data_IF_355915681261
#
_entry.id   IF_355915681261
#
_cell.length_a   1.000
_cell.length_b   1.000
_cell.length_c   1.000
_cell.angle_alpha   90.00
_cell.angle_beta   90.00
_cell.angle_gamma   90.00
#
_symmetry.space_group_name_H-M   'P 1'
#
loop_
_entity.id
_entity.type
_entity.pdbx_description
1 polymer ?
#
# COMPACT_ATOMS: atom_id res chain seq x y z
N UNK A 1 8.77 -3.36 -84.10
CA UNK A 1 7.65 -3.57 -83.34
C UNK A 1 8.21 -3.22 -81.61
N UNK A 2 7.96 -1.55 -80.93
CA UNK A 2 7.10 -0.91 -80.51
C UNK A 2 6.46 -1.70 -79.91
N UNK A 3 6.06 -0.64 -78.85
CA UNK A 3 6.26 0.71 -78.82
C UNK A 3 6.48 0.57 -76.88
N UNK A 4 7.45 1.45 -76.50
CA UNK A 4 7.28 2.68 -75.86
C UNK A 4 5.95 2.89 -75.08
N UNK A 5 6.28 3.76 -73.78
CA UNK A 5 6.93 4.67 -72.83
C UNK A 5 6.55 4.89 -71.23
N UNK A 6 7.55 5.52 -70.33
CA UNK A 6 8.87 6.10 -70.42
C UNK A 6 8.18 7.60 -70.29
N UNK A 7 8.23 8.16 -68.81
CA UNK A 7 8.05 9.47 -68.23
C UNK A 7 8.64 9.27 -66.77
N UNK A 8 9.88 9.31 -66.28
CA UNK A 8 10.76 11.09 -66.03
C UNK A 8 10.16 11.57 -64.96
N UNK A 9 10.41 11.46 -63.72
CA UNK A 9 11.76 12.51 -63.20
C UNK A 9 11.28 14.14 -62.89
N UNK A 10 11.48 14.05 -60.91
CA UNK A 10 12.42 14.55 -60.24
C UNK A 10 12.26 16.27 -60.59
N UNK A 11 12.55 16.67 -60.04
CA UNK A 11 13.43 16.68 -58.64
C UNK A 11 12.84 18.22 -57.62
N UNK A 12 13.36 18.07 -56.45
CA UNK A 12 13.72 19.31 -55.38
C UNK A 12 13.73 21.18 -55.61
N UNK A 13 13.79 22.02 -55.35
CA UNK A 13 14.25 22.07 -54.07
C UNK A 13 13.61 24.06 -53.94
N UNK A 14 13.38 24.02 -52.93
CA UNK A 14 13.69 25.74 -52.23
C UNK A 14 12.93 27.12 -53.11
N UNK A 15 12.31 28.08 -52.45
CA UNK A 15 11.97 28.86 -50.83
C UNK A 15 11.96 30.07 -51.29
N UNK A 16 11.34 30.95 -50.53
CA UNK A 16 10.92 32.39 -50.16
C UNK A 16 9.37 32.50 -50.61
N UNK A 17 8.20 33.57 -50.19
CA UNK A 17 8.41 34.62 -49.09
C UNK A 17 6.91 35.23 -48.58
N UNK A 18 7.30 35.95 -47.79
CA UNK A 18 6.46 36.92 -47.58
C UNK A 18 4.84 37.19 -46.36
N UNK A 19 5.29 37.47 -45.16
CA UNK A 19 4.82 38.94 -45.08
C UNK A 19 3.26 38.71 -44.62
N UNK A 20 2.95 38.97 -43.01
CA UNK A 20 1.73 39.62 -42.69
C UNK A 20 1.29 40.02 -41.32
N UNK A 21 2.19 40.62 -40.48
CA UNK A 21 2.00 42.05 -39.37
C UNK A 21 0.55 41.12 -38.35
N UNK A 22 0.80 41.22 -37.31
CA UNK A 22 0.30 41.90 -35.77
C UNK A 22 -1.06 41.53 -35.35
N UNK A 23 -1.49 41.64 -34.18
CA UNK A 23 -0.80 42.47 -33.00
C UNK A 23 -1.44 42.23 -31.34
N UNK A 24 -0.94 42.20 -30.49
CA UNK A 24 -1.17 41.91 -29.20
C UNK A 24 -2.72 41.75 -28.24
N UNK A 25 -2.27 40.62 -27.45
CA UNK A 25 -3.18 40.76 -26.23
C UNK A 25 -2.64 40.00 -25.24
N UNK A 26 -1.49 40.95 -24.20
CA UNK A 26 -1.27 40.86 -22.68
C UNK A 26 -2.69 40.42 -22.22
N UNK A 27 -3.30 39.80 -20.98
CA UNK A 27 -4.02 39.83 -20.36
C UNK A 27 -3.42 38.31 -19.23
N UNK A 28 -3.99 38.74 -18.27
CA UNK A 28 -3.31 38.21 -16.55
C UNK A 28 -4.04 36.93 -16.40
N UNK A 29 -3.00 36.62 -15.21
CA UNK A 29 -3.55 35.59 -14.18
C UNK A 29 -5.12 35.41 -14.02
N UNK A 30 -5.98 34.29 -13.70
CA UNK A 30 -6.90 34.26 -12.98
C UNK A 30 -6.61 32.47 -12.95
N UNK A 31 -6.70 32.23 -10.93
CA UNK A 31 -6.95 30.91 -10.53
C UNK A 31 -8.52 30.53 -10.68
N UNK A 32 -8.76 29.14 -10.75
CA UNK A 32 -9.95 28.88 -9.86
C UNK A 32 -11.00 28.32 -10.54
N UNK A 33 -11.29 27.28 -10.34
CA UNK A 33 -12.66 26.22 -10.80
C UNK A 33 -12.91 25.64 -12.35
N UNK A 34 -13.07 24.37 -11.68
CA UNK A 34 -14.18 23.74 -11.02
C UNK A 34 -13.87 22.37 -10.85
N UNK A 35 -14.28 21.97 -9.17
CA UNK A 35 -14.60 21.09 -8.78
C UNK A 35 -15.33 20.12 -9.69
N UNK A 36 -14.79 19.06 -9.94
CA UNK A 36 -15.67 17.26 -10.41
C UNK A 36 -14.96 16.47 -8.79
N UNK A 37 -17.02 17.17 -7.98
CA UNK A 37 -17.42 15.51 -7.49
C UNK A 37 -17.29 14.46 -7.79
N UNK A 38 -16.56 13.62 -7.87
CA UNK A 38 -16.31 11.96 -8.03
C UNK A 38 -16.25 11.39 -6.72
N UNK A 39 -18.43 11.87 -6.13
CA UNK A 39 -18.95 10.54 -6.04
C UNK A 39 -17.78 9.31 -6.06
N UNK A 40 -18.00 8.62 -4.87
CA UNK A 40 -17.66 7.43 -4.17
C UNK A 40 -16.77 6.49 -5.85
N UNK A 41 -15.91 6.55 -5.90
CA UNK A 41 -15.00 5.79 -6.88
C UNK A 41 -14.15 4.95 -5.43
N UNK A 42 -15.01 3.83 -4.85
CA UNK A 42 -14.47 2.84 -4.13
C UNK A 42 -14.15 1.87 -5.68
N UNK A 43 -14.17 1.93 -6.81
CA UNK A 43 -13.78 1.22 -7.96
C UNK A 43 -12.31 1.65 -8.83
N UNK A 44 -11.72 2.05 -7.26
CA UNK A 44 -9.99 2.05 -8.09
C UNK A 44 -9.44 0.39 -8.48
N UNK A 45 -9.37 0.33 -9.37
CA UNK A 45 -9.08 -0.98 -9.86
C UNK A 45 -8.64 -2.71 -9.39
N UNK A 46 -10.04 -2.51 -9.13
CA UNK A 46 -9.94 -4.09 -8.55
C UNK A 46 -9.33 -5.17 -9.50
N UNK A 47 -7.58 -5.45 -8.26
CA UNK A 47 -6.91 -5.94 -9.36
C UNK A 47 -7.91 -7.31 -9.72
N UNK A 48 -7.79 -8.11 -11.00
CA UNK A 48 -8.21 -9.11 -11.52
C UNK A 48 -8.50 -10.31 -10.03
N UNK A 49 -9.86 -10.45 -9.50
CA UNK A 49 -9.90 -11.12 -8.37
C UNK A 49 -9.15 -12.32 -8.48
N UNK A 50 -7.72 -12.77 -7.59
CA UNK A 50 -7.16 -14.30 -7.56
C UNK A 50 -8.75 -15.05 -7.25
N UNK A 51 -8.65 -15.93 -8.04
CA UNK A 51 -9.33 -17.08 -7.61
C UNK A 51 -8.76 -17.96 -6.61
N UNK A 52 -9.30 -17.64 -5.29
CA UNK A 52 -8.68 -18.32 -3.89
C UNK A 52 -8.91 -20.16 -4.04
N UNK A 53 -8.08 -20.93 -3.49
CA UNK A 53 -8.31 -21.93 -3.23
C UNK A 53 -9.34 -22.11 -2.34
N UNK A 54 -9.84 -23.62 -2.08
CA UNK A 54 -10.69 -23.82 -1.22
C UNK A 54 -9.83 -23.74 0.44
N UNK A 55 -10.64 -23.10 1.10
CA UNK A 55 -9.89 -23.03 2.40
C UNK A 55 -9.98 -24.29 3.01
N UNK A 56 -8.51 -24.90 4.36
CA UNK A 56 -8.46 -26.45 4.85
C UNK A 56 -7.10 -25.08 6.32
N UNK A 57 -7.84 -26.39 7.11
CA UNK A 57 -7.48 -26.13 8.38
C UNK A 57 -5.69 -26.86 8.70
N UNK A 58 -5.01 -25.70 9.17
CA UNK A 58 -3.63 -26.37 8.80
C UNK A 58 -2.77 -27.77 9.46
N UNK A 59 -4.09 -28.12 10.55
CA UNK A 59 -4.12 -29.48 10.83
C UNK A 59 -4.42 -30.29 9.76
N UNK A 60 -5.69 -29.89 9.05
CA UNK A 60 -6.06 -30.82 7.82
C UNK A 60 -5.26 -31.38 7.12
N UNK A 61 -4.80 -30.05 6.47
CA UNK A 61 -2.97 -30.28 5.33
C UNK A 61 -1.98 -31.20 5.88
N UNK A 62 -1.47 -30.93 7.03
CA UNK A 62 -0.60 -32.02 7.83
C UNK A 62 -1.13 -32.90 7.70
N UNK A 63 -2.10 -33.89 8.39
CA UNK A 63 -2.73 -34.98 8.19
C UNK A 63 -2.48 -35.43 6.95
N UNK A 64 -3.65 -34.70 5.90
CA UNK A 64 -3.41 -35.45 4.89
C UNK A 64 -2.27 -35.47 4.03
N UNK A 65 -1.02 -35.24 4.44
CA UNK A 65 0.08 -35.11 3.39
C UNK A 65 1.38 -36.64 4.46
N UNK A 66 0.69 -36.89 5.64
CA UNK A 66 1.19 -37.21 6.93
C UNK A 66 2.39 -38.76 5.70
N UNK A 67 1.72 -39.22 5.18
CA UNK A 67 2.47 -40.75 5.07
C UNK A 67 3.70 -40.68 3.52
N UNK A 68 3.34 -38.79 3.22
CA UNK A 68 4.47 -38.52 2.00
C UNK A 68 5.11 -37.68 2.51
N UNK A 69 6.81 -38.57 2.69
CA UNK A 69 7.94 -37.87 3.38
C UNK A 69 8.35 -36.70 2.76
N UNK A 70 8.38 -36.82 1.56
CA UNK A 70 8.62 -35.27 0.55
C UNK A 70 7.66 -34.28 1.08
N UNK A 71 6.20 -34.43 1.54
CA UNK A 71 5.65 -33.38 1.37
C UNK A 71 6.12 -32.43 2.77
N UNK A 72 6.11 -33.80 3.99
CA UNK A 72 6.51 -33.66 5.02
C UNK A 72 7.66 -32.50 5.23
N UNK A 73 8.65 -33.18 4.52
CA UNK A 73 10.04 -32.36 5.01
C UNK A 73 9.59 -30.85 4.41
N UNK A 74 8.76 -30.61 3.33
CA UNK A 74 8.64 -29.56 2.30
C UNK A 74 7.93 -28.53 2.94
N UNK A 75 6.99 -29.02 3.85
CA UNK A 75 6.13 -28.30 4.42
C UNK A 75 7.09 -27.86 6.05
N UNK A 76 7.57 -28.72 6.75
CA UNK A 76 8.50 -28.89 7.62
C UNK A 76 9.62 -27.14 7.36
N UNK A 77 9.74 -27.24 6.11
CA UNK A 77 11.00 -26.58 5.75
C UNK A 77 10.05 -24.83 5.70
N UNK A 78 8.72 -24.90 5.19
CA UNK A 78 7.92 -23.72 5.17
C UNK A 78 7.58 -22.71 6.40
N UNK A 79 6.82 -23.90 7.66
CA UNK A 79 6.08 -23.69 8.60
C UNK A 79 7.34 -23.23 9.75
N UNK A 80 8.21 -23.94 9.46
CA UNK A 80 9.55 -23.64 10.39
C UNK A 80 9.14 -24.29 11.59
N UNK A 81 9.64 -24.01 13.32
CA UNK A 81 8.83 -24.74 14.26
C UNK A 81 7.41 -24.56 14.98
N UNK A 82 6.11 -24.86 14.21
CA UNK A 82 4.97 -24.73 14.02
C UNK A 82 4.43 -25.67 15.06
N UNK A 83 4.42 -25.22 16.53
CA UNK A 83 3.33 -25.98 17.15
C UNK A 83 2.25 -26.33 17.15
N UNK A 84 2.33 -28.28 16.62
CA UNK A 84 1.12 -28.02 15.91
C UNK A 84 -0.19 -28.67 17.05
N UNK A 85 0.62 -28.84 18.58
CA UNK A 85 -0.35 -29.05 19.53
C UNK A 85 -1.39 -27.67 20.26
N UNK A 86 -0.68 -26.55 19.53
CA UNK A 86 -1.27 -25.63 19.82
C UNK A 86 -2.01 -24.70 18.48
N UNK A 87 -2.09 -25.41 17.25
CA UNK A 87 -2.68 -24.94 16.27
C UNK A 87 -4.12 -24.76 16.22
N UNK A 88 -4.94 -24.21 16.88
CA UNK A 88 -6.14 -24.49 16.56
C UNK A 88 -6.76 -25.45 15.59
N UNK A 89 -8.14 -25.83 15.95
CA UNK A 89 -8.41 -26.98 14.11
C UNK A 89 -10.00 -25.79 13.69
N UNK A 90 -9.28 -24.49 13.84
CA UNK A 90 -10.36 -23.77 13.23
C UNK A 90 -9.69 -23.32 11.71
N UNK A 91 -10.84 -22.93 10.63
CA UNK A 91 -10.91 -22.52 9.59
C UNK A 91 -9.81 -20.83 9.59
N UNK A 92 -10.28 -20.14 10.51
CA UNK A 92 -10.32 -19.02 10.70
C UNK A 92 -9.16 -18.37 11.59
N UNK A 93 -8.07 -18.04 10.84
CA UNK A 93 -6.57 -17.38 10.97
C UNK A 93 -7.23 -16.35 12.11
N UNK A 94 -5.82 -16.09 12.81
CA UNK A 94 -5.72 -14.71 14.05
C UNK A 94 -4.57 -14.31 13.63
N UNK A 95 -4.69 -12.85 13.57
CA UNK A 95 -3.81 -11.39 14.06
C UNK A 95 -4.15 -10.91 14.60
N UNK A 96 -3.02 -10.56 16.11
CA UNK A 96 -2.50 -9.59 16.51
C UNK A 96 -1.74 -8.84 16.61
N UNK A 97 -1.70 -7.39 16.01
CA UNK A 97 -0.72 -6.64 15.64
C UNK A 97 -0.37 -5.81 17.20
N UNK A 98 1.10 -6.25 17.66
CA UNK A 98 1.64 -5.60 18.45
C UNK A 98 2.47 -4.58 18.89
N UNK A 99 2.40 -4.20 18.02
CA UNK A 99 2.85 -2.60 18.12
C UNK A 99 3.09 -2.05 16.38
N UNK A 100 3.48 -0.87 16.00
CA UNK A 100 3.16 0.05 14.73
C UNK A 100 4.47 0.76 15.53
N UNK A 101 5.57 0.88 14.81
CA UNK A 101 6.38 1.92 15.14
C UNK A 101 6.79 2.42 13.86
N UNK A 102 7.47 3.83 13.80
CA UNK A 102 7.96 4.68 12.97
C UNK A 102 9.17 4.95 13.02
N UNK A 103 10.10 3.89 11.96
CA UNK A 103 11.55 4.09 11.90
C UNK A 103 12.12 5.37 10.79
N UNK A 104 13.18 6.00 11.43
CA UNK A 104 13.93 7.08 10.78
C UNK A 104 15.19 7.43 10.80
N UNK A 105 15.85 7.40 10.08
CA UNK A 105 17.68 7.28 10.32
C UNK A 105 18.24 8.22 10.97
N UNK A 106 17.27 9.22 11.37
CA UNK A 106 17.90 10.68 12.06
C UNK A 106 17.38 10.68 13.46
N UNK A 107 16.54 9.25 14.12
CA UNK A 107 16.25 9.60 15.26
C UNK A 107 15.80 8.32 15.89
N UNK A 108 15.39 8.49 17.18
CA UNK A 108 14.80 6.56 17.52
C UNK A 108 13.86 6.48 17.23
N UNK A 109 13.21 5.46 16.69
CA UNK A 109 12.25 5.14 16.86
C UNK A 109 11.01 5.44 17.68
N UNK A 110 9.68 5.99 16.55
CA UNK A 110 8.63 6.17 17.68
C UNK A 110 7.66 4.91 17.79
N UNK A 111 7.34 4.22 18.70
CA UNK A 111 6.66 3.33 19.26
C UNK A 111 5.25 3.49 19.51
N UNK A 112 4.51 3.34 19.00
CA UNK A 112 2.93 3.97 18.56
C UNK A 112 2.15 2.75 19.20
N UNK A 113 1.39 2.90 20.63
CA UNK A 113 0.74 2.19 21.19
C UNK A 113 -0.81 2.27 20.57
N UNK A 114 -0.83 0.95 19.98
CA UNK A 114 -2.33 0.16 19.76
C UNK A 114 -3.43 0.16 20.62
N UNK A 115 -4.88 0.89 20.47
CA UNK A 115 -5.51 1.06 21.81
C UNK A 115 -6.65 -0.08 20.93
N UNK A 116 -7.44 -0.90 21.93
CA UNK A 116 -8.22 -1.91 21.86
C UNK A 116 -9.13 -1.65 20.61
N UNK A 117 -9.54 -0.06 20.80
CA UNK A 117 -11.15 -0.08 19.82
C UNK A 117 -10.16 0.19 18.27
N UNK A 118 -8.89 0.85 18.30
CA UNK A 118 -8.43 0.68 17.06
C UNK A 118 -8.39 2.46 17.09
N UNK A 119 -8.71 3.27 18.28
CA UNK A 119 -9.08 4.92 17.81
C UNK A 119 -8.28 5.32 19.20
N UNK A 120 -6.88 5.66 18.78
CA UNK A 120 -6.05 6.95 19.41
C UNK A 120 -6.57 8.13 19.84
N UNK A 121 -6.90 8.11 21.17
CA UNK A 121 -7.48 9.41 21.21
C UNK A 121 -6.49 10.74 20.89
N UNK A 122 -6.78 11.43 19.83
CA UNK A 122 -6.32 13.23 19.88
C UNK A 122 -5.46 12.77 18.85
N UNK A 123 -4.11 13.35 19.06
CA UNK A 123 -2.66 13.69 17.79
C UNK A 123 -2.02 12.46 17.83
N UNK A 124 -1.88 11.35 17.19
CA UNK A 124 -1.42 9.78 17.60
C UNK A 124 0.17 10.04 17.59
N UNK A 125 0.85 10.55 16.64
CA UNK A 125 2.04 11.24 16.43
C UNK A 125 2.20 12.52 15.44
N UNK A 126 3.47 12.97 15.68
CA UNK A 126 4.12 14.10 14.63
C UNK A 126 5.37 13.47 13.85
N UNK A 127 5.00 13.60 12.22
CA UNK A 127 6.06 13.75 11.21
C UNK A 127 7.18 14.96 11.08
N UNK A 128 8.42 15.01 10.87
CA UNK A 128 9.09 15.67 10.61
C UNK A 128 9.03 16.06 8.97
N UNK A 129 8.63 17.75 8.41
CA UNK A 129 8.91 17.64 6.93
C UNK A 129 9.58 17.29 6.27
N UNK A 130 9.66 16.20 5.26
CA UNK A 130 11.08 15.75 4.58
C UNK A 130 11.55 14.88 4.95
N UNK A 131 11.18 13.96 6.10
CA UNK A 131 11.87 12.94 6.89
C UNK A 131 11.92 11.84 5.77
N UNK A 132 12.09 11.20 5.71
CA UNK A 132 12.62 9.55 5.57
C UNK A 132 11.93 9.10 6.88
N UNK A 133 11.26 7.82 6.42
CA UNK A 133 10.58 6.60 7.23
C UNK A 133 10.17 5.48 7.10
N UNK A 134 10.52 4.38 7.55
CA UNK A 134 9.41 3.00 7.41
C UNK A 134 8.85 2.95 8.59
N UNK A 135 7.39 2.52 7.71
CA UNK A 135 6.73 1.84 8.98
C UNK A 135 7.16 0.31 9.31
N UNK A 136 7.25 0.27 10.98
CA UNK A 136 7.25 -1.07 11.22
C UNK A 136 6.57 -1.71 12.06
N UNK A 137 6.23 -3.06 11.70
CA UNK A 137 4.67 -3.77 12.21
C UNK A 137 5.69 -4.98 13.04
N UNK A 138 4.91 -5.15 14.51
CA UNK A 138 5.21 -6.46 14.75
C UNK A 138 3.77 -6.79 15.31
N UNK A 139 3.54 -8.24 14.70
CA UNK A 139 2.28 -9.02 15.33
C UNK A 139 2.73 -10.00 15.13
N UNK A 140 1.15 -11.24 15.46
CA UNK A 140 1.68 -12.61 16.04
C UNK A 140 0.38 -13.42 15.54
N UNK A 141 0.50 -14.36 14.83
CA UNK A 141 -0.36 -14.83 13.76
C UNK A 141 -0.09 -16.36 14.70
N UNK A 142 -1.59 -16.66 15.01
CA UNK A 142 -2.60 -17.99 16.00
C UNK A 142 -3.18 -19.10 14.84
N UNK A 143 -3.63 -19.70 15.24
CA UNK A 143 -4.85 -20.63 14.98
C UNK A 143 -4.69 -21.66 13.41
N UNK A 144 -4.53 -20.52 12.30
CA UNK A 144 -4.65 -21.37 10.63
C UNK A 144 -3.72 -20.10 10.06
N UNK A 145 -3.00 -20.29 9.13
CA UNK A 145 -2.13 -19.61 7.98
C UNK A 145 -3.12 -18.81 7.76
N UNK A 146 -2.92 -17.43 7.74
CA UNK A 146 -2.84 -15.92 7.22
C UNK A 146 -2.29 -15.87 5.98
N UNK A 147 -3.08 -16.04 4.59
CA UNK A 147 -2.94 -15.80 3.55
C UNK A 147 -2.89 -14.62 2.72
N UNK A 148 -1.77 -13.99 2.49
CA UNK A 148 -2.08 -12.09 1.84
C UNK A 148 -2.65 -11.30 2.91
N UNK A 149 -2.15 -11.69 3.61
CA UNK A 149 -1.97 -10.83 4.70
C UNK A 149 -1.69 -9.39 4.00
N UNK A 150 -3.19 -8.03 4.04
CA UNK A 150 -2.20 -6.68 3.56
C UNK A 150 -2.25 -5.64 4.48
N UNK A 151 -1.73 -4.69 4.22
CA UNK A 151 -1.48 -3.71 4.99
C UNK A 151 -1.85 -2.21 4.07
N UNK A 152 -3.34 -1.57 4.07
CA UNK A 152 -3.73 -0.28 3.48
C UNK A 152 -3.82 0.75 4.11
N UNK A 153 -3.42 1.77 3.96
CA UNK A 153 -3.54 2.99 4.41
C UNK A 153 -4.04 4.15 3.75
N UNK A 154 -5.05 4.85 3.98
CA UNK A 154 -5.65 6.19 3.46
C UNK A 154 -5.54 7.29 4.05
N UNK A 155 -5.26 8.78 3.86
CA UNK A 155 -4.93 9.43 4.44
C UNK A 155 -5.55 10.32 3.71
N UNK A 156 -6.25 11.39 4.47
CA UNK A 156 -7.03 13.12 4.32
C UNK A 156 -5.90 14.08 4.71
N UNK A 157 -6.28 15.04 4.18
CA UNK A 157 -5.74 16.30 4.50
C UNK A 157 -7.09 17.30 4.36
N UNK A 158 -7.93 17.75 5.68
CA UNK A 158 -9.04 18.67 5.39
C UNK A 158 -10.20 17.86 4.47
N UNK A 159 -10.41 16.96 5.11
CA UNK A 159 -11.63 16.46 4.38
C UNK A 159 -11.27 15.61 3.10
N UNK A 160 -10.02 16.07 2.38
CA UNK A 160 -9.61 15.66 0.93
C UNK A 160 -8.58 14.19 1.06
N UNK A 161 -8.95 13.22 0.41
CA UNK A 161 -7.84 12.44 0.69
C UNK A 161 -6.66 12.54 -0.37
N UNK A 162 -5.94 12.53 0.40
CA UNK A 162 -4.37 12.95 -0.07
C UNK A 162 -3.28 11.74 -1.03
N UNK A 163 -3.54 10.58 -0.25
CA UNK A 163 -2.88 9.51 -0.28
C UNK A 163 -3.07 8.23 -0.29
N UNK A 164 -2.99 7.30 -0.34
CA UNK A 164 -4.04 5.79 -0.91
C UNK A 164 -2.56 4.87 -0.71
N UNK A 165 -2.11 3.81 0.13
CA UNK A 165 -1.13 2.55 -0.15
C UNK A 165 -2.03 1.44 0.30
N UNK A 166 -2.06 0.51 -0.82
CA UNK A 166 -2.37 -1.10 -0.93
C UNK A 166 -1.57 -1.89 -0.84
N UNK A 167 -0.73 -2.34 0.46
CA UNK A 167 0.80 -3.26 0.41
C UNK A 167 0.31 -5.19 0.69
N UNK A 168 0.78 -5.78 0.20
CA UNK A 168 0.92 -6.81 0.64
C UNK A 168 2.64 -7.33 1.29
N UNK A 169 1.73 -7.45 2.48
CA UNK A 169 2.86 -7.89 3.38
C UNK A 169 3.60 -9.58 3.30
N UNK A 170 2.59 -10.26 2.93
CA UNK A 170 2.61 -12.01 2.84
C UNK A 170 1.81 -12.97 3.50
N UNK A 171 2.35 -14.07 3.17
CA UNK A 171 1.86 -15.20 4.27
C UNK A 171 2.56 -15.60 5.43
N UNK A 172 1.78 -15.79 6.16
CA UNK A 172 2.31 -16.23 7.80
C UNK A 172 1.92 -17.31 8.33
N UNK A 173 2.64 -17.97 8.54
CA UNK A 173 1.84 -19.20 9.32
C UNK A 173 2.09 -19.25 11.59
N UNK A 174 1.13 -19.65 11.61
CA UNK A 174 0.70 -19.46 13.44
C UNK A 174 2.27 -20.07 13.85
N UNK A 175 2.81 -19.10 14.67
CA UNK A 175 3.85 -19.39 15.83
C UNK A 175 3.50 -18.41 17.03
N UNK A 176 4.50 -18.52 18.05
CA UNK A 176 4.46 -17.84 19.51
C UNK A 176 5.44 -16.81 19.43
N UNK A 177 6.35 -16.56 18.74
CA UNK A 177 7.67 -15.61 18.12
C UNK A 177 6.97 -14.68 17.55
N UNK A 178 6.24 -12.95 17.55
CA UNK A 178 6.11 -12.22 17.02
C UNK A 178 6.92 -12.33 15.62
N UNK A 179 6.17 -11.76 14.62
CA UNK A 179 6.95 -11.54 13.24
C UNK A 179 6.92 -10.14 13.15
N UNK A 180 8.17 -9.67 12.28
CA UNK A 180 8.64 -7.92 12.74
C UNK A 180 8.16 -7.98 10.86
N UNK A 181 7.88 -6.95 10.18
CA UNK A 181 7.61 -6.35 8.91
C UNK A 181 8.01 -5.19 8.80
N UNK A 182 8.87 -4.78 7.92
CA UNK A 182 9.14 -3.22 7.38
C UNK A 182 8.83 -3.15 6.15
N UNK A 183 8.29 -1.77 6.42
CA UNK A 183 7.40 -1.40 4.79
C UNK A 183 8.71 -0.65 4.09
N UNK A 184 8.42 -0.41 2.58
CA UNK A 184 9.05 0.38 1.70
C UNK A 184 9.21 1.86 2.48
N UNK A 185 10.91 2.72 2.29
CA UNK A 185 10.91 4.12 2.64
C UNK A 185 10.19 4.52 2.36
N UNK A 186 9.18 5.78 3.33
CA UNK A 186 8.42 7.03 2.70
C UNK A 186 9.19 8.45 3.27
N UNK A 187 8.23 9.00 2.38
CA UNK A 187 9.42 10.65 2.39
C UNK A 187 8.27 11.34 3.03
N UNK A 188 8.15 12.29 3.67
CA UNK A 188 7.02 12.76 4.46
C UNK A 188 7.02 14.44 3.51
N UNK A 189 5.77 14.58 3.31
CA UNK A 189 5.57 15.57 2.32
C UNK A 189 6.63 17.15 2.88
N UNK A 190 6.81 18.14 2.56
CA UNK A 190 7.15 19.55 3.19
C UNK A 190 7.03 20.21 1.81
N UNK A 191 7.29 22.06 2.75
CA UNK A 191 6.31 23.04 2.53
C UNK A 191 5.37 23.32 3.33
N UNK A 192 4.99 24.58 3.01
CA UNK A 192 4.15 25.57 4.35
C UNK A 192 3.03 24.57 3.67
N UNK A 193 1.75 24.51 2.84
CA UNK A 193 0.86 23.42 2.47
C UNK A 193 1.05 22.35 2.89
N UNK A 194 2.09 20.98 3.04
CA UNK A 194 2.14 20.39 3.34
C UNK A 194 2.21 19.97 4.98
N UNK A 195 2.66 21.00 5.84
CA UNK A 195 2.56 21.08 6.97
C UNK A 195 0.70 21.00 7.41
N UNK A 196 0.31 20.75 9.03
CA UNK A 196 -0.52 20.69 9.31
C UNK A 196 -1.31 19.35 9.84
N UNK A 197 -2.23 19.48 10.16
CA UNK A 197 -2.95 17.80 11.13
C UNK A 197 -3.95 16.86 9.80
N UNK A 198 -3.61 16.30 9.95
CA UNK A 198 -4.31 14.97 8.83
C UNK A 198 -5.08 13.78 9.33
N UNK A 199 -5.81 13.00 8.81
CA UNK A 199 -7.26 11.98 9.35
C UNK A 199 -6.23 10.87 8.66
N UNK A 200 -5.86 9.83 9.34
CA UNK A 200 -5.55 8.80 8.24
C UNK A 200 -6.14 7.07 8.77
N UNK A 201 -6.86 6.74 8.18
CA UNK A 201 -7.42 5.23 8.28
C UNK A 201 -6.55 4.06 7.81
N UNK A 202 -6.05 3.05 8.16
CA UNK A 202 -5.19 1.89 8.34
C UNK A 202 -5.56 0.91 8.58
N UNK A 203 -5.86 -0.42 7.91
CA UNK A 203 -6.29 -1.42 7.91
C UNK A 203 -5.12 -2.70 7.60
N UNK A 204 -5.48 -4.00 8.30
CA UNK A 204 -4.98 -5.30 8.26
C UNK A 204 -5.93 -5.85 7.99
N UNK A 205 -5.82 -6.44 6.66
CA UNK A 205 -6.96 -7.80 6.11
C UNK A 205 -6.18 -8.72 5.28
N UNK A 206 -6.71 -9.87 5.19
CA UNK A 206 -5.98 -10.91 4.25
C UNK A 206 -7.13 -10.94 2.84
N UNK A 207 -6.66 -11.83 1.98
CA UNK A 207 -6.91 -12.50 0.82
C UNK A 207 -8.62 -12.70 0.93
N UNK A 208 -9.38 -13.50 1.99
CA UNK A 208 -10.10 -13.68 2.71
C UNK A 208 -11.19 -12.55 2.80
N UNK A 209 -10.76 -11.43 2.69
CA UNK A 209 -11.23 -9.76 3.13
C UNK A 209 -11.35 -9.30 4.56
N UNK A 210 -10.70 -10.52 5.80
CA UNK A 210 -11.18 -10.25 6.94
C UNK A 210 -10.04 -9.27 7.53
N UNK A 211 -10.82 -8.74 8.14
CA UNK A 211 -10.15 -7.52 9.01
C UNK A 211 -9.47 -7.92 10.50
N UNK A 212 -8.77 -7.92 10.50
CA UNK A 212 -7.80 -8.19 11.80
C UNK A 212 -7.44 -6.76 12.94
N UNK A 213 -7.25 -5.82 12.11
CA UNK A 213 -6.97 -4.54 13.18
C UNK A 213 -7.49 -3.46 11.80
N UNK A 214 -8.41 -2.54 12.55
CA UNK A 214 -8.34 -1.01 11.62
C UNK A 214 -8.54 -0.18 12.75
N UNK A 215 -7.38 0.87 12.36
CA UNK A 215 -6.77 1.90 13.39
C UNK A 215 -7.44 3.01 12.48
N UNK A 216 -7.98 4.51 13.08
CA UNK A 216 -8.32 5.35 12.90
C UNK A 216 -7.98 6.27 13.57
N UNK A 217 -6.67 7.43 12.91
CA UNK A 217 -5.85 8.18 13.75
C UNK A 217 -6.02 9.26 12.92
N UNK A 218 -5.36 10.72 14.02
CA UNK A 218 -4.69 11.86 13.35
C UNK A 218 -3.16 12.07 14.01
N UNK A 219 -2.72 12.65 12.69
CA UNK A 219 -1.17 13.13 13.22
C UNK A 219 -0.72 14.03 12.33
N UNK A 220 0.08 15.09 12.52
CA UNK A 220 1.12 16.32 11.88
C UNK A 220 2.25 15.84 11.47
N UNK A 221 2.43 17.05 10.34
CA UNK A 221 3.43 17.18 9.94
C UNK A 221 4.42 18.19 9.87
N UNK A 222 5.26 18.30 10.99
CA UNK A 222 5.59 19.88 11.31
C UNK A 222 6.88 20.18 10.75
N UNK A 223 7.58 21.19 10.99
CA UNK A 223 9.02 21.67 10.34
C UNK A 223 9.89 20.77 11.25
N UNK A 224 9.54 20.82 12.48
CA UNK A 224 10.65 19.68 13.31
C UNK A 224 9.90 18.70 14.26
N UNK A 225 10.45 17.89 14.57
CA UNK A 225 9.73 16.53 14.91
C UNK A 225 9.21 17.33 16.71
N UNK A 226 8.69 16.62 17.17
CA UNK A 226 8.13 16.92 18.71
C UNK A 226 8.79 16.31 19.37
#
# INVERSE_FOLDING_TARGET
MGLEDDKKKGTEEESEDEAGAQKLGSRQMSESSFYATDQDDDNDDEPRAIQLGPQCTLKAQLEKDKDDESLRKWKEQLLGSVDIDNIGETLDPEVKVLSVSIVSPDRADIDLSIPEDGKPEGLWFTLKEGSHYRLKFSFQVGNNIVSGLRYTNIVWKTGVKVFSTKEMIGTFSPQLEPYTHEMPEEIAPSGFFARGSYTAKSKFLDDDNKCYLEINYTFDIRKEWA
#
